data_IF_770995470042
#
_entry.id   IF_770995470042
#
_cell.length_a   1.000
_cell.length_b   1.000
_cell.length_c   1.000
_cell.angle_alpha   90.00
_cell.angle_beta   90.00
_cell.angle_gamma   90.00
#
_symmetry.space_group_name_H-M   'P 1'
#
loop_
_entity.id
_entity.type
_entity.pdbx_description
1 polymer ?
#
# COMPACT_ATOMS: atom_id res chain seq x y z
N UNK A 1 55.37 10.10 15.43
CA UNK A 1 55.18 11.20 16.66
C UNK A 1 53.85 11.41 16.00
N UNK A 2 52.59 11.71 16.54
CA UNK A 2 51.07 12.02 16.32
C UNK A 2 51.51 13.54 15.69
N UNK A 3 50.50 14.28 14.77
CA UNK A 3 50.79 15.60 14.47
C UNK A 3 50.05 16.13 15.22
N UNK A 4 51.05 17.70 15.90
CA UNK A 4 49.69 18.39 17.49
C UNK A 4 48.69 18.99 16.90
N UNK A 5 48.10 19.09 15.41
CA UNK A 5 47.01 19.92 14.85
C UNK A 5 45.94 18.18 15.62
N UNK A 6 45.76 17.13 15.32
CA UNK A 6 45.47 15.58 15.40
C UNK A 6 45.45 15.28 16.68
N UNK A 7 46.08 15.75 17.78
CA UNK A 7 45.89 15.70 19.19
C UNK A 7 45.03 16.60 20.06
N UNK A 8 44.95 18.28 19.18
CA UNK A 8 44.11 18.89 19.60
C UNK A 8 42.57 19.17 19.36
N UNK A 9 43.00 18.08 17.60
CA UNK A 9 41.35 18.13 17.03
C UNK A 9 40.59 16.90 18.17
N UNK A 10 41.47 15.52 18.69
CA UNK A 10 41.09 14.45 19.22
C UNK A 10 40.46 15.13 20.78
N UNK A 11 41.34 15.96 21.64
CA UNK A 11 41.08 16.80 22.85
C UNK A 11 39.60 17.08 23.27
N UNK A 12 39.42 17.89 21.17
CA UNK A 12 37.86 19.20 21.57
C UNK A 12 37.21 17.94 21.39
N UNK A 13 37.29 16.82 20.54
CA UNK A 13 36.06 16.29 20.45
C UNK A 13 35.58 15.13 21.67
N UNK A 14 36.86 15.27 23.01
CA UNK A 14 36.47 14.56 23.55
C UNK A 14 35.52 15.24 24.63
N UNK A 15 35.84 16.66 24.89
CA UNK A 15 35.07 17.66 25.49
C UNK A 15 34.03 17.63 24.63
N UNK A 16 33.87 17.76 23.64
CA UNK A 16 32.25 18.12 22.96
C UNK A 16 31.55 17.09 23.37
N UNK A 17 32.23 15.43 23.54
CA UNK A 17 31.43 14.47 23.83
C UNK A 17 30.93 14.55 25.08
N UNK A 18 31.64 14.81 26.18
CA UNK A 18 31.58 14.79 27.42
C UNK A 18 29.90 16.16 27.21
N UNK A 19 30.36 17.18 27.19
CA UNK A 19 29.15 18.33 26.78
C UNK A 19 28.03 17.64 26.13
N UNK A 20 28.13 17.07 25.26
CA UNK A 20 27.11 16.39 24.44
C UNK A 20 26.20 15.50 25.56
N UNK A 21 27.15 14.43 26.18
CA UNK A 21 26.40 13.60 27.10
C UNK A 21 25.47 13.88 28.41
N UNK A 22 26.30 15.15 28.45
CA UNK A 22 25.69 16.12 29.82
C UNK A 22 24.47 17.06 29.39
N UNK A 23 24.18 16.92 27.87
CA UNK A 23 22.98 18.15 27.46
C UNK A 23 21.81 16.93 27.17
N UNK A 24 22.23 15.50 26.52
CA UNK A 24 21.66 14.99 25.86
C UNK A 24 21.76 13.70 26.41
N UNK A 25 20.43 12.85 26.20
CA UNK A 25 20.10 11.62 26.74
C UNK A 25 21.11 10.68 26.17
N UNK A 26 21.70 9.95 26.96
CA UNK A 26 23.50 8.83 26.15
C UNK A 26 23.80 7.87 27.25
N UNK A 27 23.50 8.35 28.31
CA UNK A 27 23.73 7.27 29.83
C UNK A 27 22.65 6.70 30.36
N UNK A 28 22.69 5.72 29.87
CA UNK A 28 21.10 5.06 30.45
C UNK A 28 19.89 5.39 30.89
N UNK A 29 19.64 5.44 32.11
CA UNK A 29 18.46 6.57 32.70
C UNK A 29 18.27 7.81 32.47
N UNK A 30 19.60 8.49 32.17
CA UNK A 30 19.68 10.20 32.56
C UNK A 30 19.39 10.90 31.06
N UNK A 31 18.42 11.34 31.29
CA UNK A 31 17.65 11.98 30.02
C UNK A 31 18.25 13.60 29.37
N UNK A 32 19.73 14.04 30.12
CA UNK A 32 20.19 15.17 30.03
C UNK A 32 19.59 16.34 30.52
N UNK A 33 20.38 17.18 30.31
CA UNK A 33 19.80 18.63 31.19
C UNK A 33 18.76 19.14 30.30
N UNK A 34 18.50 19.23 28.94
CA UNK A 34 18.14 19.56 27.71
C UNK A 34 16.72 18.59 27.70
N UNK A 35 16.18 17.69 28.55
CA UNK A 35 15.31 16.72 28.29
C UNK A 35 14.81 16.75 26.97
N UNK A 36 15.72 16.96 25.94
CA UNK A 36 15.31 16.25 25.23
C UNK A 36 15.36 14.88 24.30
N UNK A 37 14.06 14.43 23.85
CA UNK A 37 14.08 13.21 23.02
C UNK A 37 13.76 13.05 21.90
N UNK A 38 13.78 12.20 20.96
CA UNK A 38 14.76 11.69 19.14
C UNK A 38 12.44 11.61 19.10
N UNK A 39 12.18 10.85 20.52
CA UNK A 39 10.37 10.73 20.65
C UNK A 39 9.63 11.89 20.92
N UNK A 40 9.73 12.29 21.87
CA UNK A 40 9.37 14.02 22.14
C UNK A 40 9.45 14.82 20.71
N UNK A 41 10.39 15.06 20.08
CA UNK A 41 10.83 15.56 19.25
C UNK A 41 9.76 15.52 18.00
N UNK A 42 9.33 13.73 17.98
CA UNK A 42 8.83 13.04 16.77
C UNK A 42 7.27 13.43 17.10
N UNK A 43 7.01 13.44 18.08
CA UNK A 43 5.28 13.67 18.82
C UNK A 43 4.92 15.26 18.40
N UNK A 44 6.32 15.77 18.83
CA UNK A 44 5.51 17.22 18.51
C UNK A 44 5.86 17.73 17.23
N UNK A 45 6.54 17.42 16.23
CA UNK A 45 6.21 17.38 15.11
C UNK A 45 5.00 16.72 14.54
N UNK A 46 4.63 15.64 14.57
CA UNK A 46 3.28 14.70 14.40
C UNK A 46 2.51 15.66 14.99
N UNK A 47 2.18 16.37 15.77
CA UNK A 47 1.05 17.24 16.43
C UNK A 47 0.98 18.38 15.72
N UNK A 48 1.88 18.79 15.96
CA UNK A 48 2.08 20.08 14.58
C UNK A 48 1.35 19.64 13.30
N UNK A 49 1.55 18.86 12.38
CA UNK A 49 1.41 18.13 10.99
C UNK A 49 -0.28 18.05 11.27
N UNK A 50 -0.66 17.48 12.44
CA UNK A 50 -1.86 17.05 12.47
C UNK A 50 -2.57 17.92 12.57
N UNK A 51 -2.43 19.54 12.98
CA UNK A 51 -3.48 20.86 13.82
C UNK A 51 -2.97 21.73 12.45
N UNK A 52 -1.93 21.41 11.18
CA UNK A 52 -1.87 22.32 9.67
C UNK A 52 -2.57 21.61 8.97
N UNK A 53 -3.05 19.98 8.49
CA UNK A 53 -3.15 18.99 7.95
C UNK A 53 -5.09 18.89 8.30
N UNK A 54 -5.72 18.81 9.05
CA UNK A 54 -6.83 18.62 10.25
C UNK A 54 -7.79 19.30 9.40
N UNK A 55 -7.85 20.64 8.83
CA UNK A 55 -9.18 21.59 8.15
C UNK A 55 -8.79 21.36 6.41
N UNK A 56 -7.66 20.88 6.50
CA UNK A 56 -7.66 19.93 4.71
C UNK A 56 -8.44 19.39 4.78
N UNK A 57 -8.19 18.08 5.47
CA UNK A 57 -8.66 16.43 5.56
C UNK A 57 -10.01 16.60 5.82
N UNK A 58 -10.53 17.30 6.93
CA UNK A 58 -12.09 17.94 7.21
C UNK A 58 -12.79 17.93 5.90
N UNK A 59 -12.04 18.95 5.21
CA UNK A 59 -12.83 19.30 3.74
C UNK A 59 -13.14 18.07 2.87
N UNK A 60 -12.22 17.31 2.95
CA UNK A 60 -12.35 16.30 1.79
C UNK A 60 -13.25 15.62 2.60
N UNK A 61 -13.27 15.03 3.95
CA UNK A 61 -13.74 14.30 4.41
C UNK A 61 -15.43 14.53 4.41
N UNK A 62 -16.14 15.55 4.16
CA UNK A 62 -16.92 16.00 4.13
C UNK A 62 -17.78 16.03 2.53
N UNK A 63 -16.60 16.01 1.28
CA UNK A 63 -17.09 16.22 -0.15
C UNK A 63 -17.70 14.95 -0.26
N UNK A 64 -18.30 14.45 -1.51
CA UNK A 64 -18.67 13.69 -2.23
C UNK A 64 -17.07 12.79 -3.18
N UNK A 65 -17.04 11.78 -3.24
CA UNK A 65 -16.04 10.90 -3.96
C UNK A 65 -15.96 11.35 -5.46
N UNK A 66 -16.82 11.78 -6.33
CA UNK A 66 -16.78 12.34 -7.32
C UNK A 66 -16.99 13.42 -7.17
N UNK A 67 -16.93 14.55 -6.34
CA UNK A 67 -16.12 16.00 -6.28
C UNK A 67 -14.86 16.30 -5.89
N UNK A 68 -14.34 15.31 -5.08
CA UNK A 68 -13.24 14.91 -4.72
C UNK A 68 -12.54 14.35 -6.02
N UNK A 69 -13.29 13.96 -6.70
CA UNK A 69 -11.92 13.60 -8.18
C UNK A 69 -11.70 14.55 -9.05
N UNK A 70 -12.45 15.87 -8.51
CA UNK A 70 -12.36 17.20 -9.62
C UNK A 70 -11.92 18.08 -8.69
N UNK A 71 -11.41 18.31 -7.36
CA UNK A 71 -11.01 18.96 -7.04
C UNK A 71 -8.84 19.11 -7.04
N UNK A 72 -8.19 19.71 -7.93
CA UNK A 72 -6.80 20.10 -8.12
C UNK A 72 -6.33 19.53 -7.03
N UNK A 73 -6.34 19.85 -6.13
CA UNK A 73 -5.93 19.42 -4.66
C UNK A 73 -5.72 18.48 -4.23
N UNK A 74 -6.76 18.00 -3.92
CA UNK A 74 -7.33 16.10 -3.72
C UNK A 74 -6.72 15.45 -4.70
N UNK A 75 -7.01 15.48 -6.22
CA UNK A 75 -5.84 14.87 -7.40
C UNK A 75 -4.58 14.90 -6.80
N UNK A 76 -4.06 16.03 -6.62
CA UNK A 76 -2.54 16.04 -6.73
C UNK A 76 -1.84 15.37 -4.98
N UNK A 77 -2.72 15.48 -4.22
CA UNK A 77 -2.42 14.64 -2.75
C UNK A 77 -2.65 13.30 -2.73
N UNK A 78 -3.89 12.79 -3.72
CA UNK A 78 -4.21 11.47 -4.17
C UNK A 78 -3.37 10.80 -5.03
N UNK A 79 -2.39 11.73 -6.09
CA UNK A 79 -1.58 11.03 -6.86
C UNK A 79 -0.13 10.30 -6.20
N UNK A 80 0.38 11.68 -5.48
CA UNK A 80 1.29 11.48 -4.45
C UNK A 80 1.14 10.09 -3.59
N UNK A 81 -0.18 10.18 -3.15
CA UNK A 81 -0.37 9.03 -1.92
C UNK A 81 -0.41 7.42 -2.87
N UNK A 82 -0.77 7.41 -4.06
CA UNK A 82 -0.96 6.31 -5.07
C UNK A 82 0.55 6.28 -5.46
N UNK A 83 1.50 7.33 -6.07
CA UNK A 83 2.65 7.12 -6.25
C UNK A 83 3.24 6.22 -5.09
N UNK A 84 3.53 6.53 -4.36
CA UNK A 84 4.31 6.37 -2.41
C UNK A 84 3.70 5.10 -2.29
N UNK A 85 2.26 4.71 -2.10
CA UNK A 85 2.24 3.59 -1.55
C UNK A 85 1.10 2.12 -2.94
N UNK A 86 1.31 2.67 -3.89
CA UNK A 86 0.17 1.71 -4.94
C UNK A 86 1.17 1.51 -6.09
N UNK A 87 1.72 2.53 -6.56
CA UNK A 87 2.25 2.49 -7.70
C UNK A 87 3.44 1.14 -8.27
N UNK A 88 3.89 0.63 -7.17
CA UNK A 88 4.96 0.00 -7.21
C UNK A 88 4.35 -1.48 -7.44
N UNK A 89 3.44 -1.57 -7.41
CA UNK A 89 2.91 -2.96 -7.42
C UNK A 89 1.54 -2.73 -9.38
N UNK A 90 1.04 -1.42 -8.98
CA UNK A 90 -0.20 -1.14 -9.72
C UNK A 90 0.15 -0.73 -11.19
N UNK A 91 2.02 -0.23 -11.27
CA UNK A 91 2.37 0.71 -12.31
C UNK A 91 1.85 2.32 -11.82
N UNK A 92 2.88 2.98 -12.16
CA UNK A 92 2.42 4.79 -12.26
C UNK A 92 1.20 4.64 -12.65
N UNK A 93 0.97 4.72 -14.16
CA UNK A 93 -0.27 4.80 -14.65
C UNK A 93 -1.28 3.84 -14.50
N UNK A 94 -1.42 3.02 -13.11
CA UNK A 94 -2.24 2.42 -12.66
C UNK A 94 -2.52 1.35 -13.35
N UNK A 95 -2.23 0.57 -14.57
CA UNK A 95 -2.34 -0.48 -15.88
C UNK A 95 -2.47 -1.72 -15.42
N UNK A 96 -1.51 -1.84 -14.23
CA UNK A 96 -1.04 -3.03 -13.26
C UNK A 96 0.35 -3.28 -14.07
N UNK A 97 0.38 -4.82 -13.72
CA UNK A 97 1.40 -5.49 -13.86
C UNK A 97 1.31 -6.95 -13.87
N UNK A 98 2.33 -7.85 -14.23
CA UNK A 98 1.98 -9.30 -14.03
C UNK A 98 1.86 -9.56 -12.61
N UNK A 99 0.55 -10.18 -12.33
CA UNK A 99 0.03 -10.58 -10.88
C UNK A 99 -0.53 -9.51 -10.01
N UNK A 100 -0.52 -8.11 -10.59
CA UNK A 100 -1.22 -6.97 -9.79
C UNK A 100 -2.50 -6.49 -10.94
N UNK A 101 -3.76 -6.64 -10.42
CA UNK A 101 -5.17 -5.65 -11.37
C UNK A 101 -4.60 -4.81 -12.10
N UNK A 102 -5.11 -4.22 -13.27
CA UNK A 102 -5.14 -3.01 -13.81
C UNK A 102 -6.30 -2.21 -12.69
N UNK A 103 -6.23 -1.01 -12.70
CA UNK A 103 -7.13 -0.32 -11.81
C UNK A 103 -7.62 0.72 -12.34
N UNK A 104 -7.24 1.14 -14.29
CA UNK A 104 -7.58 2.07 -14.97
C UNK A 104 -8.77 1.22 -15.67
N UNK A 105 -8.86 0.30 -15.76
CA UNK A 105 -9.44 -0.56 -16.55
C UNK A 105 -11.43 -0.69 -15.80
N UNK A 106 -12.60 -1.54 -16.74
CA UNK A 106 -14.02 -1.70 -15.87
C UNK A 106 -14.01 -2.83 -15.56
N UNK A 107 -12.76 -3.50 -15.30
CA UNK A 107 -12.92 -5.34 -14.41
C UNK A 107 -13.01 -5.04 -13.27
N UNK A 108 -13.67 -4.77 -12.61
CA UNK A 108 -13.70 -4.69 -10.96
C UNK A 108 -14.05 -6.21 -10.43
N UNK A 109 -13.14 -7.04 -10.12
CA UNK A 109 -13.85 -8.22 -9.15
C UNK A 109 -14.39 -8.04 -7.94
N UNK A 110 -14.78 -7.05 -7.54
CA UNK A 110 -15.15 -6.65 -5.93
C UNK A 110 -16.46 -5.09 -6.49
N UNK A 111 -16.78 -4.68 -7.66
CA UNK A 111 -17.27 -3.36 -7.82
C UNK A 111 -16.21 -2.24 -7.96
N UNK A 112 -16.72 -1.80 -8.92
CA UNK A 112 -15.98 -0.01 -9.22
C UNK A 112 -16.28 1.05 -8.39
N UNK A 113 -17.61 1.22 -7.31
CA UNK A 113 -17.83 2.30 -7.28
C UNK A 113 -17.36 2.18 -6.36
N UNK A 114 -16.72 4.35 -5.92
CA UNK A 114 -16.37 4.72 -4.77
C UNK A 114 -16.19 3.88 -3.36
N UNK A 115 -17.53 3.45 -2.67
CA UNK A 115 -17.67 2.59 -1.46
C UNK A 115 -16.90 0.82 -1.86
N UNK A 116 -16.91 1.01 -2.33
CA UNK A 116 -16.51 -0.58 -2.83
C UNK A 116 -14.88 -0.37 -2.76
N UNK A 117 -14.54 0.56 -3.85
CA UNK A 117 -13.04 0.59 -4.03
C UNK A 117 -12.23 1.12 -2.43
N UNK A 118 -13.18 1.76 -1.31
CA UNK A 118 -12.88 2.60 -0.16
C UNK A 118 -13.21 1.42 0.79
N UNK A 119 -13.94 0.58 0.47
CA UNK A 119 -14.34 -0.99 1.46
C UNK A 119 -12.65 -1.63 1.39
N UNK A 120 -12.27 -1.52 -0.12
CA UNK A 120 -11.41 -2.82 -0.36
C UNK A 120 -9.76 -1.73 0.36
N UNK A 121 -9.80 -0.51 0.56
CA UNK A 121 -8.76 -0.28 0.90
C UNK A 121 -8.88 -0.02 2.45
N UNK A 122 -9.98 -0.05 3.05
CA UNK A 122 -9.95 0.08 4.52
C UNK A 122 -10.19 -1.45 5.32
N UNK A 123 -10.80 -2.05 4.56
CA UNK A 123 -10.42 -3.98 5.24
C UNK A 123 -10.00 -4.69 4.78
N UNK A 124 -9.47 -4.56 3.36
CA UNK A 124 -9.06 -5.32 2.28
C UNK A 124 -10.07 -5.91 2.10
N UNK A 125 -9.97 -7.82 1.00
CA UNK A 125 -10.49 -8.61 0.48
C UNK A 125 -9.87 -9.60 0.82
N UNK A 126 -10.78 -10.90 1.06
CA UNK A 126 -10.44 -12.50 1.44
C UNK A 126 -11.25 -13.19 0.53
N UNK A 127 -10.38 -13.76 -0.66
CA UNK A 127 -10.96 -14.71 -1.43
C UNK A 127 -10.91 -16.20 -0.53
N UNK A 128 -12.32 -16.67 -0.91
CA UNK A 128 -12.58 -18.12 -0.40
C UNK A 128 -12.47 -18.78 -1.60
N UNK A 129 -11.21 -19.85 -2.31
CA UNK A 129 -11.66 -20.62 -3.45
C UNK A 129 -11.88 -21.99 -2.96
N UNK A 130 -13.19 -22.45 -2.68
CA UNK A 130 -13.01 -24.22 -1.73
C UNK A 130 -12.69 -24.93 -3.56
N UNK A 131 -12.76 -25.92 -3.04
CA UNK A 131 -12.66 -27.48 -4.24
C UNK A 131 -13.85 -27.07 -4.83
N UNK A 132 -14.42 -27.27 -5.75
CA UNK A 132 -15.15 -27.26 -6.31
C UNK A 132 -15.74 -28.46 -7.38
N UNK A 133 -15.45 -29.29 -7.22
CA UNK A 133 -15.01 -30.56 -8.49
C UNK A 133 -16.41 -31.18 -8.03
N UNK A 134 -16.45 -31.21 -6.33
CA UNK A 134 -17.88 -32.27 -6.78
C UNK A 134 -19.12 -31.63 -6.30
N UNK A 135 -19.05 -29.90 -7.06
CA UNK A 135 -20.19 -29.05 -7.06
C UNK A 135 -20.19 -29.45 -8.87
N UNK A 136 -19.43 -29.56 -9.44
CA UNK A 136 -19.57 -29.83 -11.17
C UNK A 136 -19.98 -30.69 -11.28
N UNK A 137 -19.58 -31.92 -10.87
CA UNK A 137 -20.32 -33.33 -10.55
C UNK A 137 -19.21 -34.04 -11.24
N UNK A 138 -19.22 -35.26 -11.98
CA UNK A 138 -18.06 -36.33 -11.91
C UNK A 138 -17.14 -36.12 -13.23
N UNK A 139 -15.98 -36.38 -12.40
CA UNK A 139 -14.77 -36.50 -12.82
C UNK A 139 -14.41 -36.19 -14.31
N UNK A 140 -15.81 -36.62 -15.09
CA UNK A 140 -15.49 -36.46 -16.60
C UNK A 140 -16.12 -34.62 -16.80
N UNK A 141 -17.10 -34.34 -16.14
CA UNK A 141 -17.69 -33.40 -16.14
C UNK A 141 -16.73 -32.16 -15.96
N UNK A 142 -15.79 -32.08 -15.06
CA UNK A 142 -14.79 -31.57 -14.48
C UNK A 142 -13.47 -31.55 -15.60
N UNK A 143 -13.21 -32.40 -16.60
CA UNK A 143 -12.82 -32.29 -17.66
C UNK A 143 -12.97 -31.61 -18.87
N UNK A 144 -14.69 -32.25 -18.84
CA UNK A 144 -15.23 -31.15 -19.89
C UNK A 144 -15.27 -29.83 -19.59
N UNK A 145 -15.83 -29.09 -18.65
CA UNK A 145 -15.69 -27.88 -18.02
C UNK A 145 -13.89 -27.35 -18.42
N UNK A 146 -13.08 -27.66 -18.33
CA UNK A 146 -11.98 -27.48 -18.25
C UNK A 146 -11.31 -27.33 -19.53
N UNK A 147 -11.85 -27.95 -20.64
CA UNK A 147 -12.01 -27.85 -21.94
C UNK A 147 -12.63 -26.38 -22.46
N UNK A 148 -13.62 -26.60 -21.78
CA UNK A 148 -14.49 -25.04 -22.06
C UNK A 148 -13.61 -23.83 -21.46
N UNK A 149 -12.82 -23.96 -20.44
CA UNK A 149 -12.59 -22.37 -19.98
C UNK A 149 -10.99 -22.74 -20.63
N UNK A 150 -10.16 -24.06 -21.24
CA UNK A 150 -9.60 -23.18 -22.51
C UNK A 150 -10.23 -22.76 -23.72
N UNK A 151 -10.94 -23.08 -23.50
CA UNK A 151 -11.68 -22.62 -25.03
C UNK A 151 -11.93 -20.96 -24.94
N UNK A 152 -11.84 -20.64 -23.86
CA UNK A 152 -12.31 -19.30 -23.86
C UNK A 152 -10.90 -17.89 -23.87
N UNK A 153 -9.92 -18.87 -23.79
CA UNK A 153 -8.68 -18.39 -23.67
C UNK A 153 -8.12 -18.66 -25.50
N UNK A 154 -8.64 -19.24 -26.09
CA UNK A 154 -7.86 -19.51 -27.16
C UNK A 154 -6.91 -20.92 -27.24
N UNK A 155 -6.52 -21.13 -26.11
CA UNK A 155 -5.80 -22.24 -25.62
C UNK A 155 -6.30 -23.74 -26.34
N UNK A 156 -5.55 -24.50 -26.34
CA UNK A 156 -5.78 -26.01 -27.66
C UNK A 156 -6.32 -26.85 -26.51
N UNK A 157 -7.84 -26.98 -27.05
CA UNK A 157 -8.44 -27.76 -26.18
C UNK A 157 -9.38 -29.00 -27.48
N UNK A 158 -10.43 -29.84 -26.55
CA UNK A 158 -11.21 -30.44 -27.21
C UNK A 158 -12.63 -29.76 -27.49
N UNK A 159 -12.91 -29.69 -29.05
CA UNK A 159 -14.14 -29.06 -29.04
C UNK A 159 -15.43 -29.91 -28.44
N UNK A 160 -15.74 -30.50 -28.75
CA UNK A 160 -16.44 -31.51 -28.13
C UNK A 160 -16.69 -31.25 -26.70
N UNK A 161 -15.72 -31.81 -25.93
CA UNK A 161 -15.93 -31.83 -24.60
C UNK A 161 -15.68 -30.07 -23.72
N UNK A 162 -15.59 -29.16 -24.64
CA UNK A 162 -16.05 -28.07 -24.52
C UNK A 162 -17.73 -27.51 -24.74
N UNK A 163 -18.21 -28.07 -25.55
CA UNK A 163 -19.29 -27.85 -26.18
C UNK A 163 -20.26 -28.50 -24.54
N UNK A 164 -19.46 -29.85 -24.30
CA UNK A 164 -20.35 -30.23 -23.31
C UNK A 164 -20.27 -29.65 -21.97
N UNK A 165 -18.82 -29.14 -21.49
CA UNK A 165 -18.74 -28.10 -20.63
C UNK A 165 -18.99 -26.96 -20.40
N UNK A 166 -19.75 -26.04 -21.53
CA UNK A 166 -19.84 -25.00 -21.55
C UNK A 166 -21.73 -24.91 -20.70
N UNK A 167 -22.27 -26.29 -20.81
CA UNK A 167 -23.35 -26.11 -19.53
C UNK A 167 -22.73 -26.27 -18.50
N UNK A 168 -22.20 -26.19 -17.92
CA UNK A 168 -21.77 -26.32 -16.22
C UNK A 168 -20.90 -25.40 -15.55
N UNK A 169 -20.75 -24.12 -17.23
CA UNK A 169 -19.60 -22.97 -16.30
C UNK A 169 -21.11 -21.88 -16.33
N UNK A 170 -22.23 -22.16 -16.45
CA UNK A 170 -23.22 -20.88 -15.89
C UNK A 170 -24.09 -21.39 -14.81
#
# INVERSE_FOLDING_TARGET
PLPRWWVWLFVITIIFGLGYLAAYPGLGSFTGKLNWTQKGEYEAEMAKAKTELEPLYARFASMKPEDMAKDPQAHAIGERLFMNNCAQCHGSDARGSKGFPNLADGDWLHGGAPEKIRETLEKGRIGNMPPMAAAVGSPEDVRNLSHYVLSLSGSPNDSLRASLGKSKFT
#
